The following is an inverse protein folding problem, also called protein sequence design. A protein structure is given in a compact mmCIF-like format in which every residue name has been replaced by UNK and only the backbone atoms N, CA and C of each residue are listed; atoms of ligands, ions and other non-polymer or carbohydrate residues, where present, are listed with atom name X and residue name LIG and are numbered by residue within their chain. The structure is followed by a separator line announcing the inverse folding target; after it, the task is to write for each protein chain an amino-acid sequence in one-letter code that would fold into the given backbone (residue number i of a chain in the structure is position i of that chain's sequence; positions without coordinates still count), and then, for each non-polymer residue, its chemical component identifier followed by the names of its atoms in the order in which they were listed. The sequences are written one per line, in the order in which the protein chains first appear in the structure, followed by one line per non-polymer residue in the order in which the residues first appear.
data_IF_907376926219
#
_entry.id   IF_907376926219
#
_cell.length_a   1.000
_cell.length_b   1.000
_cell.length_c   1.000
_cell.angle_alpha   90.00
_cell.angle_beta   90.00
_cell.angle_gamma   90.00
#
_symmetry.space_group_name_H-M   'P 1'
#
loop_
_entity.id
_entity.type
_entity.pdbx_description
1 polymer ?
#
# COMPACT_ATOMS: atom_id res chain seq x y z
N UNK A 1 36.20 -17.44 -19.51
CA UNK A 1 34.93 -17.90 -19.86
C UNK A 1 34.19 -16.89 -20.02
N UNK A 2 33.23 -16.11 -20.71
CA UNK A 2 31.68 -15.67 -20.51
C UNK A 2 30.94 -15.32 -18.95
N UNK A 3 31.03 -14.07 -18.84
CA UNK A 3 30.29 -13.60 -17.76
C UNK A 3 28.87 -14.44 -17.66
N UNK A 4 28.35 -15.11 -16.58
CA UNK A 4 26.74 -15.49 -16.43
C UNK A 4 25.71 -14.33 -16.75
N UNK A 5 24.58 -14.69 -17.00
CA UNK A 5 23.74 -14.10 -17.47
C UNK A 5 22.71 -14.03 -15.81
N UNK A 6 22.66 -12.69 -15.26
CA UNK A 6 22.12 -12.11 -14.01
C UNK A 6 21.07 -12.35 -13.84
N UNK A 7 19.94 -12.42 -15.04
CA UNK A 7 18.42 -12.27 -15.22
C UNK A 7 17.94 -10.46 -15.01
N UNK A 8 16.56 -10.44 -15.12
CA UNK A 8 15.81 -9.44 -14.64
C UNK A 8 16.50 -8.95 -13.25
N UNK A 9 16.28 -7.51 -13.21
CA UNK A 9 16.89 -6.66 -12.22
C UNK A 9 16.19 -5.68 -11.80
N UNK A 10 15.00 -5.21 -10.99
CA UNK A 10 13.67 -4.50 -10.35
C UNK A 10 14.45 -3.49 -9.49
N UNK A 11 14.61 -2.14 -9.61
CA UNK A 11 14.89 -0.78 -8.72
C UNK A 11 13.51 -1.06 -7.33
N UNK A 12 14.44 -1.31 -6.42
CA UNK A 12 13.24 -1.45 -5.36
C UNK A 12 13.34 -0.44 -4.25
N UNK A 13 14.55 0.47 -4.73
CA UNK A 13 14.54 1.64 -3.15
C UNK A 13 14.46 2.68 -4.03
N UNK A 14 13.76 3.78 -3.81
CA UNK A 14 14.00 5.48 -4.54
C UNK A 14 13.80 6.34 -3.06
N UNK A 15 14.71 7.52 -3.18
CA UNK A 15 14.14 8.39 -1.89
C UNK A 15 14.35 10.13 -2.44
N UNK A 16 13.10 11.00 -2.53
CA UNK A 16 13.08 11.81 -3.00
C UNK A 16 12.52 12.74 -1.61
N UNK A 17 12.54 14.08 -1.83
CA UNK A 17 12.36 15.41 -1.34
C UNK A 17 10.89 15.97 -1.29
N UNK A 18 10.05 15.96 -0.33
CA UNK A 18 8.68 16.45 -0.56
C UNK A 18 9.15 17.61 0.94
N UNK A 19 9.57 18.95 0.41
CA UNK A 19 9.75 19.98 0.85
C UNK A 19 10.61 19.51 2.25
N UNK A 20 10.65 19.94 3.26
CA UNK A 20 11.68 19.08 4.48
C UNK A 20 11.33 18.16 4.74
N UNK A 21 11.03 17.43 4.29
CA UNK A 21 10.53 15.59 4.30
C UNK A 21 11.45 14.31 3.43
N UNK A 22 11.89 13.35 3.71
CA UNK A 22 12.46 12.62 2.80
C UNK A 22 11.72 11.98 2.76
N UNK A 23 10.81 11.29 1.59
CA UNK A 23 10.26 10.33 1.43
C UNK A 23 11.21 8.89 0.28
N UNK A 24 10.72 7.86 1.58
CA UNK A 24 11.18 6.69 0.84
C UNK A 24 10.56 5.29 0.39
N UNK A 25 9.81 5.27 -0.55
CA UNK A 25 9.09 4.30 -0.87
C UNK A 25 10.58 3.05 -1.17
N UNK A 26 9.85 1.56 -0.69
CA UNK A 26 10.72 0.47 -0.36
C UNK A 26 9.83 -0.43 -1.01
N UNK A 27 10.17 -1.08 -1.96
CA UNK A 27 9.33 -2.40 -2.40
C UNK A 27 9.79 -3.39 -2.05
N UNK A 28 8.97 -3.90 -1.03
CA UNK A 28 9.16 -4.74 -0.12
C UNK A 28 9.46 -6.26 -0.86
N UNK A 29 8.57 -6.68 -1.51
CA UNK A 29 8.59 -7.67 -2.66
C UNK A 29 7.29 -7.78 -3.67
N UNK A 30 7.30 -8.40 -4.71
CA UNK A 30 6.95 -8.41 -5.72
C UNK A 30 5.96 -10.11 -6.03
N UNK A 31 4.46 -10.38 -6.77
CA UNK A 31 4.23 -11.58 -7.31
C UNK A 31 4.11 -11.61 -8.65
N UNK A 32 3.63 -12.39 -9.16
CA UNK A 32 3.02 -12.57 -11.13
C UNK A 32 1.83 -12.62 -10.45
N UNK A 33 0.22 -11.92 -10.53
CA UNK A 33 -0.92 -12.60 -10.61
C UNK A 33 -0.92 -13.39 -11.59
N UNK A 34 -2.19 -14.23 -11.89
CA UNK A 34 -2.59 -15.00 -13.24
C UNK A 34 -3.46 -14.39 -13.28
N UNK A 35 -3.37 -13.41 -14.53
CA UNK A 35 -4.83 -12.60 -14.86
C UNK A 35 -4.97 -11.18 -14.17
N UNK A 36 -5.57 -10.44 -14.75
CA UNK A 36 -6.40 -9.07 -14.02
C UNK A 36 -7.75 -9.83 -13.60
N UNK A 37 -8.43 -10.55 -13.90
CA UNK A 37 -9.68 -11.34 -13.56
C UNK A 37 -9.58 -12.35 -12.95
N UNK A 38 -10.10 -12.81 -12.12
CA UNK A 38 -11.55 -12.17 -11.60
C UNK A 38 -10.86 -10.66 -10.70
N UNK A 39 -9.74 -10.77 -10.52
CA UNK A 39 -9.14 -9.51 -9.09
C UNK A 39 -10.03 -8.25 -9.40
N UNK A 40 -10.11 -7.78 -10.79
CA UNK A 40 -11.13 -6.70 -11.07
C UNK A 40 -12.20 -6.53 -11.46
N UNK A 41 -13.27 -6.78 -11.30
CA UNK A 41 -14.81 -6.46 -11.43
C UNK A 41 -15.20 -8.17 -11.62
N UNK A 42 -14.54 -9.10 -11.04
CA UNK A 42 -14.91 -10.25 -11.52
C UNK A 42 -15.10 -10.87 -12.34
N UNK A 43 -15.32 -11.92 -13.01
CA UNK A 43 -15.35 -12.78 -14.21
C UNK A 43 -16.11 -12.34 -15.18
N UNK A 44 -17.84 -11.49 -14.50
CA UNK A 44 -18.70 -10.98 -15.62
C UNK A 44 -17.94 -9.92 -16.11
N UNK A 45 -17.01 -9.27 -15.62
CA UNK A 45 -16.13 -8.01 -16.25
C UNK A 45 -14.46 -8.33 -16.96
N UNK A 46 -14.64 -10.08 -17.35
CA UNK A 46 -13.60 -10.33 -17.76
C UNK A 46 -13.14 -9.62 -19.58
N UNK A 47 -14.02 -9.83 -20.02
CA UNK A 47 -14.01 -8.82 -21.50
C UNK A 47 -13.41 -7.89 -21.34
N UNK A 48 -14.32 -6.91 -20.77
CA UNK A 48 -14.23 -5.63 -20.57
C UNK A 48 -12.68 -4.87 -20.11
N UNK A 49 -12.47 -5.80 -18.94
CA UNK A 49 -11.03 -5.72 -18.13
C UNK A 49 -9.99 -6.33 -19.51
N UNK A 50 -10.06 -7.68 -20.36
CA UNK A 50 -8.85 -7.83 -20.93
C UNK A 50 -8.63 -6.51 -22.43
N UNK A 51 -10.30 -5.96 -22.89
CA UNK A 51 -9.86 -5.13 -23.67
C UNK A 51 -9.24 -3.80 -23.03
N UNK A 52 -9.15 -3.44 -22.17
CA UNK A 52 -8.77 -2.17 -21.56
C UNK A 52 -7.55 -2.45 -21.12
N UNK A 53 -6.47 -4.18 -20.92
CA UNK A 53 -5.71 -4.41 -21.07
C UNK A 53 -4.68 -3.81 -22.51
N UNK A 54 -5.24 -4.50 -23.53
CA UNK A 54 -4.95 -4.41 -24.52
C UNK A 54 -4.98 -2.91 -25.16
N UNK A 55 -5.42 -1.85 -24.92
CA UNK A 55 -5.60 -0.57 -24.89
C UNK A 55 -4.47 0.20 -24.73
N UNK A 56 -4.19 -0.24 -22.97
CA UNK A 56 -3.13 0.08 -22.21
C UNK A 56 -1.79 -0.29 -22.70
N UNK A 57 -1.63 -1.55 -24.18
CA UNK A 57 -0.37 -2.39 -23.99
C UNK A 57 0.14 -3.38 -23.34
N UNK A 58 -0.50 -3.80 -21.95
CA UNK A 58 -0.91 -4.62 -20.94
C UNK A 58 -0.87 -5.85 -21.27
N UNK A 59 -0.44 -7.15 -20.37
CA UNK A 59 -0.78 -8.26 -20.49
C UNK A 59 -2.20 -8.48 -19.97
N UNK A 60 -3.33 -9.16 -20.05
CA UNK A 60 -4.40 -9.21 -19.10
C UNK A 60 -4.42 -10.72 -18.16
N UNK A 61 -3.47 -11.90 -18.84
CA UNK A 61 -3.05 -13.29 -18.40
C UNK A 61 -2.11 -13.16 -17.18
N UNK A 62 -1.44 -12.39 -17.05
CA UNK A 62 -0.15 -12.09 -15.46
C UNK A 62 -0.51 -10.23 -15.48
N UNK A 63 0.09 -9.73 -14.11
CA UNK A 63 0.15 -8.38 -14.14
C UNK A 63 1.14 -8.75 -12.74
N UNK A 64 2.25 -7.75 -12.25
CA UNK A 64 2.85 -7.40 -12.04
C UNK A 64 2.57 -6.34 -10.94
N UNK A 65 2.31 -7.52 -9.42
CA UNK A 65 1.42 -6.54 -7.99
C UNK A 65 2.53 -6.68 -6.81
N UNK A 66 3.52 -5.45 -7.11
CA UNK A 66 4.45 -4.74 -5.88
C UNK A 66 3.84 -4.84 -4.54
N UNK A 67 4.51 -5.06 -2.94
CA UNK A 67 4.16 -4.54 -2.35
C UNK A 67 5.16 -3.67 -1.57
N UNK A 68 4.59 -2.11 -1.52
CA UNK A 68 5.51 -1.13 -1.53
C UNK A 68 5.42 0.21 -0.07
N UNK A 69 5.68 -0.69 0.93
CA UNK A 69 6.55 0.00 2.14
C UNK A 69 6.57 1.49 2.38
N UNK A 70 6.04 2.05 2.92
CA UNK A 70 6.69 3.99 2.33
C UNK A 70 7.51 4.57 3.74
N UNK A 71 8.71 4.75 4.07
CA UNK A 71 9.17 5.66 5.04
C UNK A 71 9.64 7.14 4.67
N UNK A 72 8.89 7.68 5.87
CA UNK A 72 9.12 9.17 5.92
C UNK A 72 9.50 9.91 7.04
N UNK A 73 11.13 10.45 6.74
CA UNK A 73 11.72 10.98 7.28
C UNK A 73 11.51 12.13 7.92
N UNK A 74 10.80 12.98 8.58
CA UNK A 74 10.51 14.36 8.90
C UNK A 74 11.33 14.99 9.30
N UNK A 75 12.75 14.45 9.40
CA UNK A 75 13.98 15.23 10.27
C UNK A 75 13.68 15.35 11.74
N UNK A 76 12.23 14.83 12.62
CA UNK A 76 12.51 14.27 14.15
C UNK A 76 12.21 13.21 14.16
N UNK A 77 10.84 12.29 13.32
CA UNK A 77 10.61 10.74 13.41
C UNK A 77 10.69 10.46 12.07
N UNK A 78 11.13 8.87 12.35
CA UNK A 78 10.87 8.17 11.02
C UNK A 78 9.58 7.55 11.05
N UNK A 79 8.98 7.48 10.33
CA UNK A 79 7.71 6.88 10.52
C UNK A 79 7.54 5.95 9.38
N UNK A 80 7.30 4.53 9.39
CA UNK A 80 7.26 3.68 8.81
C UNK A 80 5.69 3.21 8.23
N UNK A 81 5.10 3.22 6.97
CA UNK A 81 3.43 3.02 6.76
C UNK A 81 4.10 1.77 5.72
N UNK A 82 3.11 0.71 6.57
CA UNK A 82 2.58 -0.54 6.00
C UNK A 82 4.21 -1.24 6.50
N UNK A 83 3.91 -2.81 6.30
CA UNK A 83 5.51 -3.80 6.97
C UNK A 83 5.89 -4.86 5.83
N UNK A 84 4.92 -4.91 4.72
CA UNK A 84 5.33 -5.99 4.01
C UNK A 84 4.81 -7.01 4.27
N UNK A 85 5.36 -8.26 3.38
CA UNK A 85 5.01 -9.75 3.68
C UNK A 85 5.76 -10.27 5.19
N UNK A 86 7.02 -9.75 5.16
CA UNK A 86 7.19 -10.21 6.45
C UNK A 86 7.75 -11.79 6.22
N UNK A 87 8.18 -12.52 7.28
CA UNK A 87 8.27 -13.65 7.04
C UNK A 87 7.09 -14.93 7.08
N UNK A 88 5.79 -14.09 6.92
CA UNK A 88 4.37 -14.99 6.37
C UNK A 88 4.26 -16.25 5.70
N UNK A 89 4.84 -16.40 4.59
CA UNK A 89 5.00 -17.66 3.78
C UNK A 89 6.11 -18.71 4.53
N UNK A 90 6.57 -18.32 5.08
CA UNK A 90 7.77 -19.32 5.75
C UNK A 90 6.93 -20.03 6.60
N UNK A 91 6.31 -19.17 7.93
CA UNK A 91 5.46 -18.92 9.14
C UNK A 91 3.94 -19.92 9.17
N UNK A 92 3.48 -19.45 7.49
CA UNK A 92 2.01 -19.92 7.66
C UNK A 92 1.52 -20.51 6.48
N UNK A 93 1.31 -21.88 5.77
CA UNK A 93 0.88 -23.03 5.02
C UNK A 93 -0.22 -22.35 4.05
N UNK A 94 -0.94 -21.16 4.42
CA UNK A 94 -1.64 -20.62 3.76
C UNK A 94 -1.49 -19.35 2.99
N UNK A 95 -0.20 -18.66 2.96
CA UNK A 95 0.36 -18.36 3.23
C UNK A 95 1.60 -18.24 1.87
N UNK A 96 1.71 -19.96 1.78
CA UNK A 96 3.01 -20.04 0.63
C UNK A 96 2.12 -20.17 -0.89
N UNK A 97 2.75 -19.62 -1.54
CA UNK A 97 2.48 -19.10 -2.58
C UNK A 97 1.60 -18.34 -3.31
N UNK A 98 1.05 -17.66 -2.21
CA UNK A 98 0.14 -16.42 -2.28
C UNK A 98 0.79 -15.14 -2.06
N UNK A 99 1.75 -14.84 -0.85
CA UNK A 99 3.09 -13.95 -0.89
C UNK A 99 4.10 -14.49 -0.60
N UNK A 100 5.09 -13.47 -1.76
CA UNK A 100 6.52 -13.93 -1.60
C UNK A 100 7.49 -13.82 -0.06
N UNK A 101 8.02 -13.87 0.48
CA UNK A 101 8.61 -13.29 1.45
C UNK A 101 9.04 -12.10 1.30
N UNK A 102 8.67 -11.19 2.56
CA UNK A 102 9.27 -9.84 2.42
C UNK A 102 10.71 -9.86 2.74
N UNK A 103 11.09 -8.32 2.02
CA UNK A 103 12.68 -7.69 2.17
C UNK A 103 12.63 -6.37 2.84
N UNK A 104 11.71 -5.59 3.31
CA UNK A 104 11.39 -4.69 3.99
C UNK A 104 13.05 -4.57 4.82
N UNK A 105 13.21 -5.36 5.62
CA UNK A 105 14.16 -4.72 6.42
C UNK A 105 15.62 -4.94 5.65
N UNK A 106 15.94 -5.67 4.96
CA UNK A 106 16.82 -6.02 4.61
C UNK A 106 17.30 -5.08 3.61
N UNK A 107 16.53 -3.92 2.71
CA UNK A 107 16.08 -3.05 1.98
C UNK A 107 16.21 -1.54 2.73
N UNK A 108 15.52 -1.85 3.87
CA UNK A 108 15.52 -0.13 4.52
C UNK A 108 17.26 -0.80 4.89
N UNK A 109 18.03 -1.71 5.35
CA UNK A 109 19.05 -1.70 5.78
C UNK A 109 19.89 -0.55 4.09
N UNK A 110 19.58 -1.11 3.10
CA UNK A 110 20.43 -0.59 2.16
C UNK A 110 20.03 0.65 1.68
N UNK A 111 18.60 1.38 2.21
CA UNK A 111 18.49 2.70 2.24
C UNK A 111 18.78 3.29 3.15
N UNK A 112 19.98 3.19 4.14
CA UNK A 112 20.40 3.45 5.42
C UNK A 112 19.29 3.42 6.89
N UNK A 113 18.81 2.95 6.54
CA UNK A 113 17.71 2.89 8.14
C UNK A 113 17.99 1.32 8.80
N UNK A 114 17.52 1.36 10.19
CA UNK A 114 17.70 -0.36 10.89
C UNK A 114 16.42 0.05 11.31
N UNK A 115 15.47 -1.62 11.90
CA UNK A 115 14.17 -1.32 12.41
C UNK A 115 13.93 -0.41 13.62
N UNK A 116 15.34 -0.46 13.93
CA UNK A 116 15.07 0.64 15.68
C UNK A 116 15.23 1.93 15.63
N UNK A 117 15.44 2.60 14.37
CA UNK A 117 15.52 4.22 13.94
C UNK A 117 13.73 4.19 13.67
N UNK A 118 13.17 3.37 13.34
CA UNK A 118 11.55 3.13 13.30
C UNK A 118 11.24 3.86 14.61
N UNK A 119 10.65 5.41 15.04
CA UNK A 119 10.23 5.83 15.65
C UNK A 119 8.50 5.36 15.38
N UNK A 120 7.95 5.29 14.86
CA UNK A 120 6.31 5.36 14.33
C UNK A 120 6.38 4.46 13.46
N UNK A 121 5.46 2.80 13.41
CA UNK A 121 4.52 2.23 12.45
C UNK A 121 3.15 2.96 12.35
N UNK A 122 3.12 3.03 11.17
CA UNK A 122 1.46 3.47 11.20
C UNK A 122 0.92 2.21 10.18
N UNK A 123 -0.39 1.03 10.67
CA UNK A 123 -0.84 0.38 9.76
C UNK A 123 -2.33 0.88 9.10
N UNK A 124 -1.87 1.19 7.58
CA UNK A 124 -2.75 1.43 7.18
C UNK A 124 -4.36 0.61 7.19
N UNK A 125 -4.18 -0.51 6.91
CA UNK A 125 -5.20 -1.67 7.15
C UNK A 125 -4.85 -3.11 7.79
N UNK A 126 -5.69 -3.51 7.77
CA UNK A 126 -5.20 -5.38 8.68
C UNK A 126 -4.83 -6.07 7.42
N UNK A 127 -5.16 -6.15 6.00
CA UNK A 127 -4.06 -7.20 5.24
C UNK A 127 -3.16 -7.85 5.52
N UNK A 128 -2.71 -9.37 5.25
CA UNK A 128 -1.47 -9.88 5.40
C UNK A 128 -0.47 -9.34 4.79
N UNK A 129 -0.48 -8.73 3.66
CA UNK A 129 0.51 -8.20 3.08
C UNK A 129 1.11 -6.51 3.21
N UNK A 130 0.25 -5.80 4.55
CA UNK A 130 0.45 -4.98 4.99
C UNK A 130 1.21 -4.90 6.79
N UNK A 131 0.80 -5.88 7.23
CA UNK A 131 0.91 -6.52 8.59
C UNK A 131 2.18 -7.32 8.87
N UNK A 132 2.76 -8.08 7.69
CA UNK A 132 3.29 -9.14 7.88
C UNK A 132 5.24 -8.94 8.50
N UNK A 133 5.37 -7.90 8.36
CA UNK A 133 7.10 -7.58 8.93
C UNK A 133 6.53 -7.24 9.70
N UNK A 134 5.38 -6.73 11.24
CA UNK A 134 5.36 -6.15 12.12
C UNK A 134 5.89 -7.42 12.93
N UNK A 135 5.55 -8.46 12.88
CA UNK A 135 5.93 -9.64 13.33
C UNK A 135 7.27 -10.79 12.73
N UNK A 136 8.31 -10.97 13.65
CA UNK A 136 9.33 -12.42 13.04
C UNK A 136 9.37 -13.44 14.20
N UNK A 137 8.93 -14.60 14.21
CA UNK A 137 9.02 -15.65 15.00
C UNK A 137 7.85 -14.99 16.53
N UNK A 138 7.12 -14.63 16.12
CA UNK A 138 6.18 -13.88 17.42
C UNK A 138 7.06 -13.02 18.12
N UNK A 139 8.29 -12.63 17.89
CA UNK A 139 8.42 -11.12 18.08
C UNK A 139 8.23 -9.78 17.16
N UNK A 140 8.00 -8.28 17.97
CA UNK A 140 8.23 -7.31 17.10
C UNK A 140 9.42 -6.96 16.54
N UNK A 141 9.26 -6.39 15.06
CA UNK A 141 10.34 -6.11 13.97
C UNK A 141 10.84 -4.92 14.51
N UNK A 142 9.76 -3.60 15.02
CA UNK A 142 10.20 -2.63 15.24
C UNK A 142 9.76 -1.82 16.48
N UNK A 143 10.57 -3.14 17.88
CA UNK A 143 9.96 -3.30 18.97
C UNK A 143 10.20 -1.55 19.78
N UNK A 144 11.16 -1.14 19.13
CA UNK A 144 11.47 0.71 19.53
C UNK A 144 10.49 1.51 19.25
N UNK A 145 9.76 1.47 18.25
CA UNK A 145 8.38 1.99 17.46
C UNK A 145 7.34 2.09 18.51
N UNK A 146 6.35 3.12 18.74
CA UNK A 146 4.84 3.14 18.84
C UNK A 146 4.36 2.46 17.55
N UNK A 147 3.47 2.51 17.55
CA UNK A 147 2.33 2.06 16.79
C UNK A 147 0.95 2.61 16.20
N UNK A 148 0.62 2.84 15.41
CA UNK A 148 -0.93 3.39 14.94
C UNK A 148 -1.65 2.59 13.95
N UNK A 149 -2.89 2.46 14.67
CA UNK A 149 -4.00 1.71 13.63
C UNK A 149 -5.48 2.40 13.75
N UNK A 150 -5.97 2.45 12.77
CA UNK A 150 -7.37 2.92 12.78
C UNK A 150 -8.26 2.63 13.43
N UNK A 151 -8.93 3.17 14.69
CA UNK A 151 -9.81 2.65 15.56
C UNK A 151 -10.56 1.51 14.68
N UNK A 152 -11.17 2.25 13.94
CA UNK A 152 -12.46 1.72 12.87
C UNK A 152 -11.50 -0.02 12.56
N UNK A 153 -10.93 0.08 12.29
CA UNK A 153 -9.58 -1.60 11.50
C UNK A 153 -9.50 -2.24 12.99
N UNK A 154 -8.68 -1.20 13.82
CA UNK A 154 -8.66 -2.26 14.81
C UNK A 154 -10.26 -3.31 15.12
N UNK A 155 -10.87 -2.54 15.35
CA UNK A 155 -12.36 -3.18 15.97
C UNK A 155 -12.77 -3.66 15.45
N UNK A 156 -12.88 -4.03 13.98
CA UNK A 156 -13.24 -5.18 13.28
C UNK A 156 -12.54 -6.00 12.80
N UNK A 157 -11.58 -6.04 13.01
CA UNK A 157 -10.44 -7.45 13.02
C UNK A 157 -10.61 -8.12 14.31
N UNK A 158 -10.22 -7.25 15.65
CA UNK A 158 -10.02 -7.39 16.70
C UNK A 158 -11.63 -8.48 17.50
N UNK A 159 -12.44 -7.70 16.98
CA UNK A 159 -14.14 -8.02 17.51
C UNK A 159 -14.13 -9.22 16.57
N UNK A 160 -13.69 -9.81 15.97
CA UNK A 160 -14.42 -10.69 14.62
C UNK A 160 -15.51 -10.27 14.21
N UNK A 161 -16.28 -9.68 14.34
CA UNK A 161 -17.94 -9.60 13.94
C UNK A 161 -18.10 -9.25 12.77
N UNK A 162 -19.06 -10.21 11.76
CA UNK A 162 -19.27 -9.69 10.45
C UNK A 162 -17.90 -10.08 9.40
N UNK A 163 -16.63 -10.56 10.16
CA UNK A 163 -15.62 -10.90 9.14
C UNK A 163 -16.33 -12.23 8.45
N UNK A 164 -16.34 -12.01 6.84
CA UNK A 164 -16.71 -12.99 5.86
C UNK A 164 -15.85 -14.58 6.18
N UNK A 165 -16.09 -15.55 5.79
CA UNK A 165 -15.32 -17.05 5.94
C UNK A 165 -14.20 -16.86 5.13
N UNK A 166 -14.29 -15.88 3.90
CA UNK A 166 -13.02 -15.98 2.87
C UNK A 166 -12.14 -15.06 3.67
N UNK A 167 -12.52 -14.46 5.25
CA UNK A 167 -11.29 -13.63 5.55
C UNK A 167 -10.80 -14.00 7.10
N UNK A 168 -11.78 -14.99 7.75
CA UNK A 168 -10.93 -15.52 9.00
C UNK A 168 -10.09 -15.92 9.00
N UNK A 169 -9.01 -16.86 8.17
CA UNK A 169 -7.36 -16.43 8.52
C UNK A 169 -6.84 -15.35 8.37
N UNK A 170 -7.05 -14.02 7.67
CA UNK A 170 -6.84 -12.88 7.94
C UNK A 170 -6.84 -12.23 9.37
N UNK A 171 -8.28 -12.29 9.65
CA UNK A 171 -8.13 -12.03 11.11
C UNK A 171 -7.70 -13.00 11.71
N UNK A 172 -7.06 -14.21 12.27
CA UNK A 172 -6.45 -15.00 12.82
C UNK A 172 -4.92 -14.47 12.72
N UNK A 173 -4.10 -14.42 11.67
CA UNK A 173 -2.91 -13.18 11.46
C UNK A 173 -2.80 -12.20 11.78
N UNK A 174 -4.15 -11.38 11.88
CA UNK A 174 -4.69 -9.97 13.11
C UNK A 174 -4.34 -10.11 14.41
N UNK A 175 -5.36 -10.77 14.36
CA UNK A 175 -4.99 -11.06 16.63
C UNK A 175 -3.91 -11.12 16.55
N UNK A 176 -3.20 -12.46 15.79
CA UNK A 176 -1.83 -13.22 16.55
C UNK A 176 -0.81 -11.97 16.53
N UNK A 177 -0.89 -10.83 15.65
CA UNK A 177 0.65 -10.19 14.97
C UNK A 177 0.67 -9.05 15.61
N UNK A 178 -0.71 -8.24 15.19
CA UNK A 178 -1.29 -6.77 15.20
C UNK A 178 -1.85 -6.50 17.17
N UNK A 179 -2.68 -7.20 17.22
CA UNK A 179 -3.25 -7.11 18.50
C UNK A 179 -2.43 -6.93 20.08
N UNK A 180 -1.58 -7.86 19.58
CA UNK A 180 -0.49 -7.85 20.97
C UNK A 180 0.00 -6.65 21.58
N UNK A 181 0.54 -5.73 19.98
CA UNK A 181 1.53 -4.28 20.12
C UNK A 181 0.33 -3.95 20.41
N UNK A 182 -1.00 -3.56 20.70
CA UNK A 182 -2.11 -2.76 21.46
C UNK A 182 -2.11 -2.13 22.34
N UNK A 183 -1.09 -2.34 23.17
CA UNK A 183 -0.63 -1.95 24.59
C UNK A 183 0.29 -0.52 24.47
N UNK A 184 1.27 -0.63 23.12
CA UNK A 184 2.09 0.50 23.01
C UNK A 184 1.44 1.30 21.04
N UNK A 185 0.06 1.24 21.21
CA UNK A 185 -0.88 1.46 20.04
C UNK A 185 -1.19 2.52 20.51
N UNK A 186 -1.36 3.89 19.45
CA UNK A 186 -2.56 5.21 19.52
C UNK A 186 -3.13 4.80 17.92
N UNK A 187 -4.82 4.75 18.66
CA UNK A 187 -6.23 4.41 17.98
C UNK A 187 -6.34 6.12 17.15
N UNK A 188 -6.56 6.06 15.97
CA UNK A 188 -6.69 7.15 15.18
C UNK A 188 -8.17 6.77 14.35
N UNK A 189 -8.40 7.86 14.06
CA UNK A 189 -9.40 8.40 13.14
C UNK A 189 -9.60 9.05 11.79
N UNK A 190 -10.05 9.19 10.60
CA UNK A 190 -10.20 9.76 10.03
C UNK A 190 -9.96 11.72 10.67
N UNK A 191 -9.35 12.26 10.13
CA UNK A 191 -8.78 13.70 10.34
C UNK A 191 -7.55 14.13 11.88
N UNK A 192 -7.35 12.83 12.48
CA UNK A 192 -5.85 12.70 13.32
C UNK A 192 -4.81 13.13 12.58
N UNK A 193 -4.44 13.52 13.76
CA UNK A 193 -2.42 13.55 13.35
C UNK A 193 -1.54 12.48 13.45
N UNK A 194 -1.12 11.67 12.90
CA UNK A 194 0.12 10.78 13.61
C UNK A 194 1.18 11.39 13.98
N UNK A 195 1.80 12.44 13.57
CA UNK A 195 2.95 13.26 13.45
C UNK A 195 2.62 14.62 12.80
N UNK A 196 3.11 15.84 13.29
CA UNK A 196 3.06 17.09 12.73
C UNK A 196 3.32 16.80 11.30
N UNK A 197 2.73 17.36 10.00
CA UNK A 197 2.17 17.13 8.72
C UNK A 197 1.75 16.03 7.97
N UNK A 198 1.59 15.04 8.81
CA UNK A 198 1.28 13.26 8.60
C UNK A 198 -0.71 13.61 9.31
N UNK A 199 -1.72 13.80 8.46
CA UNK A 199 -2.72 13.23 8.54
C UNK A 199 -3.92 12.16 8.03
N UNK A 200 -4.32 11.55 8.60
CA UNK A 200 -5.73 10.56 8.84
C UNK A 200 -6.54 11.21 7.70
N UNK A 201 -7.00 9.98 6.52
CA UNK A 201 -8.01 10.76 5.37
C UNK A 201 -8.69 9.40 5.59
N UNK A 202 -10.16 9.36 5.37
CA UNK A 202 -11.27 8.21 5.40
C UNK A 202 -11.10 7.57 4.40
N UNK A 203 -10.57 6.20 3.77
CA UNK A 203 -10.30 5.67 2.53
C UNK A 203 -11.16 4.15 2.45
N UNK A 204 -12.07 4.11 3.58
CA UNK A 204 -13.10 2.65 4.17
C UNK A 204 -13.67 2.13 2.86
N UNK A 205 -14.02 0.95 2.71
CA UNK A 205 -14.18 -0.08 1.69
C UNK A 205 -13.37 -1.45 1.65
N UNK A 206 -12.45 -0.74 0.83
CA UNK A 206 -11.37 -1.93 0.91
C UNK A 206 -11.33 -2.79 1.88
N UNK A 207 -10.82 -2.43 3.10
CA UNK A 207 -11.06 -2.98 4.59
C UNK A 207 -11.75 -2.27 5.15
N UNK A 208 -12.65 -2.53 6.21
CA UNK A 208 -13.83 -1.50 6.98
C UNK A 208 -13.24 -0.61 7.12
N UNK A 209 -11.91 -0.15 7.76
CA UNK A 209 -11.27 1.31 8.50
C UNK A 209 -10.15 0.90 7.70
N UNK A 210 -9.89 1.16 6.14
CA UNK A 210 -8.42 1.77 5.58
C UNK A 210 -8.63 3.15 6.02
N UNK A 211 -7.42 3.39 6.36
CA UNK A 211 -7.04 4.75 6.28
C UNK A 211 -6.08 5.27 5.05
N UNK A 212 -6.12 6.38 4.42
CA UNK A 212 -5.23 6.89 3.52
C UNK A 212 -4.74 8.26 4.32
N UNK A 213 -3.28 8.59 3.86
CA UNK A 213 -2.48 9.93 5.12
C UNK A 213 -2.08 10.94 4.13
N UNK A 214 -3.14 11.94 4.41
CA UNK A 214 -1.87 12.97 3.37
C UNK A 214 -0.90 13.28 4.18
N UNK A 215 0.80 13.59 3.46
CA UNK A 215 1.69 14.49 3.96
C UNK A 215 2.13 15.27 3.63
N UNK A 216 2.53 16.27 4.34
CA UNK A 216 2.94 17.71 3.59
C UNK A 216 3.74 18.44 4.77
N UNK A 217 4.91 18.95 3.74
CA UNK A 217 5.96 19.78 4.80
C UNK A 217 6.17 20.46 3.37
N UNK A 218 6.35 22.12 4.40
CA UNK A 218 6.40 23.23 3.48
C UNK A 218 6.08 23.70 2.38
N UNK A 219 4.68 23.68 2.26
CA UNK A 219 3.42 23.81 0.92
C UNK A 219 3.77 22.82 0.04
N UNK A 220 4.16 21.64 0.11
CA UNK A 220 4.39 20.39 -0.62
C UNK A 220 3.31 19.30 -0.11
N UNK A 221 2.99 18.83 -0.71
CA UNK A 221 1.61 18.09 -0.34
C UNK A 221 1.44 16.81 -1.36
N UNK A 222 1.65 15.30 -0.76
CA UNK A 222 0.88 13.93 -1.45
C UNK A 222 0.52 13.91 -0.77
N UNK A 223 -0.26 12.44 -0.67
CA UNK A 223 -1.27 11.72 0.09
C UNK A 223 -0.46 10.04 -0.41
N UNK A 224 -0.51 9.36 0.19
CA UNK A 224 -0.52 7.65 0.56
C UNK A 224 -1.75 7.24 0.98
N UNK A 225 -2.22 6.53 -0.29
CA UNK A 225 -3.26 5.92 -0.10
C UNK A 225 -4.14 4.32 -0.51
N UNK A 226 -2.65 3.65 0.32
CA UNK A 226 -2.55 2.49 0.01
C UNK A 226 -3.20 2.08 -0.58
N UNK A 227 -4.75 0.90 -0.68
CA UNK A 227 -5.26 0.26 -1.68
C UNK A 227 -6.56 0.38 -1.99
N UNK A 228 -6.43 2.14 -1.85
CA UNK A 228 -7.72 3.11 -2.39
C UNK A 228 -7.68 2.13 -3.73
N UNK A 229 -6.64 1.74 -4.88
CA UNK A 229 -6.77 1.38 -5.74
C UNK A 229 -5.69 0.39 -5.91
N UNK A 230 -5.54 -0.76 -6.83
CA UNK A 230 -4.86 -2.10 -6.83
C UNK A 230 -4.33 -2.09 -8.17
N UNK A 231 -4.57 -0.96 -9.33
CA UNK A 231 -4.03 -1.26 -10.66
C UNK A 231 -3.75 -0.34 -10.92
N UNK A 232 -2.68 0.53 -11.83
CA UNK A 232 -2.57 2.24 -12.16
C UNK A 232 -3.41 2.22 -13.60
N UNK A 233 -3.91 1.17 -14.45
CA UNK A 233 -4.84 1.38 -15.72
C UNK A 233 -6.05 0.76 -15.20
N UNK A 234 -6.38 0.09 -14.61
CA UNK A 234 -7.30 -0.85 -14.50
C UNK A 234 -8.69 0.22 -13.59
N UNK A 235 -7.77 0.02 -12.25
CA UNK A 235 -8.22 1.00 -11.11
C UNK A 235 -8.70 2.67 -11.95
N UNK A 236 -8.00 3.15 -12.09
CA UNK A 236 -8.17 4.69 -12.98
C UNK A 236 -9.02 4.51 -13.79
N UNK A 237 -8.65 4.00 -14.93
CA UNK A 237 -10.00 3.94 -15.98
C UNK A 237 -10.95 3.35 -16.00
N UNK A 238 -11.22 2.49 -14.86
CA UNK A 238 -12.41 2.29 -14.56
C UNK A 238 -12.96 2.10 -12.96
N UNK A 239 -13.10 2.90 -12.52
CA UNK A 239 -13.23 3.39 -10.90
C UNK A 239 -14.54 2.70 -10.13
N UNK A 240 -14.98 2.37 -11.11
CA UNK A 240 -16.54 1.51 -10.75
C UNK A 240 -16.37 -0.20 -10.60
N UNK A 241 -15.09 -0.45 -11.32
CA UNK A 241 -15.27 -1.77 -10.98
C UNK A 241 -13.99 -2.20 -9.58
N UNK A 242 -15.07 -3.19 -8.93
CA UNK A 242 -14.59 -3.10 -7.64
C UNK A 242 -13.41 -4.43 -7.79
N UNK A 243 -12.46 -4.12 -6.49
CA UNK A 243 -11.67 -5.03 -6.38
C UNK A 243 -11.96 -6.94 -5.92
N UNK A 244 -11.92 -7.99 -6.32
CA UNK A 244 -12.39 -9.29 -5.20
C UNK A 244 -12.02 -9.14 -4.02
N UNK A 245 -11.08 -8.50 -3.54
CA UNK A 245 -10.39 -8.34 -2.02
C UNK A 245 -11.30 -7.76 -1.29
N UNK A 246 -11.72 -6.38 -2.37
CA UNK A 246 -13.13 -5.28 -1.20
C UNK A 246 -13.74 -6.12 -0.64
N UNK A 247 -13.77 -5.44 0.78
CA UNK A 247 -14.48 -6.24 1.83
C UNK A 247 -15.85 -5.32 2.02
N UNK A 248 -16.27 -4.42 1.58
CA UNK A 248 -17.43 -3.66 1.36
C UNK A 248 -17.19 -3.05 0.07
N UNK A 249 -17.58 -3.74 -1.07
CA UNK A 249 -17.64 -3.61 -2.52
C UNK A 249 -18.45 -1.67 -3.09
N UNK A 250 -19.26 -1.83 -2.89
CA UNK A 250 -19.60 -0.48 -2.96
C UNK A 250 -19.69 0.62 -2.18
N UNK A 251 -18.85 0.60 -1.04
CA UNK A 251 -18.24 1.72 -0.11
C UNK A 251 -17.03 1.82 -1.07
N UNK A 252 -15.77 0.69 -1.27
CA UNK A 252 -14.63 0.64 -1.58
C UNK A 252 -14.53 1.30 -3.32
N UNK A 253 -15.72 1.56 -4.28
CA UNK A 253 -16.02 2.20 -5.17
C UNK A 253 -16.38 3.36 -5.00
N UNK A 254 -17.13 3.83 -3.96
CA UNK A 254 -17.36 5.12 -3.95
C UNK A 254 -16.49 6.10 -3.63
N UNK A 255 -15.51 5.88 -2.61
CA UNK A 255 -14.08 6.04 -1.70
C UNK A 255 -13.49 5.92 -2.92
N UNK A 256 -12.96 5.12 -3.96
CA UNK A 256 -12.04 5.34 -4.93
C UNK A 256 -12.49 6.61 -5.71
N UNK A 257 -13.52 6.86 -6.13
CA UNK A 257 -13.81 7.50 -7.00
C UNK A 257 -13.92 8.92 -6.39
N UNK A 258 -14.35 9.31 -4.86
CA UNK A 258 -13.91 10.78 -4.20
C UNK A 258 -12.27 10.65 -3.84
N UNK A 259 -11.80 10.09 -3.56
CA UNK A 259 -10.30 9.95 -3.68
C UNK A 259 -9.38 10.52 -5.15
N UNK A 260 -9.84 9.50 -6.20
CA UNK A 260 -9.40 9.61 -7.11
C UNK A 260 -9.56 11.32 -7.95
N UNK A 261 -11.09 11.67 -7.45
CA UNK A 261 -11.69 13.45 -7.67
C UNK A 261 -10.92 14.39 -6.82
N UNK A 262 -10.56 14.06 -5.50
CA UNK A 262 -9.87 15.15 -4.68
C UNK A 262 -8.24 15.06 -5.26
N UNK A 263 -7.35 13.87 -5.34
CA UNK A 263 -6.55 13.83 -5.90
C UNK A 263 -5.95 14.68 -7.26
N UNK A 264 -7.17 14.34 -8.13
CA UNK A 264 -7.27 15.21 -9.22
C UNK A 264 -7.31 16.35 -9.50
N UNK A 265 -7.93 17.19 -8.16
CA UNK A 265 -8.23 18.78 -8.51
C UNK A 265 -7.23 19.16 -7.42
N UNK A 266 -6.66 18.27 -6.46
CA UNK A 266 -5.83 19.50 -5.75
C UNK A 266 -4.11 18.91 -6.17
N UNK A 267 -4.12 17.84 -7.64
CA UNK A 267 -2.44 17.84 -7.93
C UNK A 267 -1.68 17.08 -7.11
N UNK A 268 -2.59 16.39 -6.17
CA UNK A 268 -1.87 15.75 -5.39
C UNK A 268 -0.61 14.51 -5.92
N UNK A 269 0.48 14.73 -5.43
CA UNK A 269 1.68 13.51 -5.45
C UNK A 269 0.63 12.42 -4.98
N UNK A 270 0.73 10.98 -5.73
CA UNK A 270 0.00 9.73 -5.13
C UNK A 270 1.16 8.81 -4.98
N UNK A 271 0.76 8.04 -3.84
CA UNK A 271 1.69 6.75 -3.45
C UNK A 271 0.73 5.96 -3.50
N UNK A 272 1.10 4.65 -4.17
CA UNK A 272 -0.04 3.81 -4.11
C UNK A 272 0.85 2.32 -3.73
N UNK A 273 0.32 0.97 -2.62
CA UNK A 273 0.97 0.16 -2.33
C UNK A 273 1.39 -0.69 -3.06
N UNK A 274 0.21 -0.89 -4.46
CA UNK A 274 0.63 -1.80 -5.46
C UNK A 274 0.24 -1.18 -6.87
N UNK A 275 0.86 0.18 -6.90
CA UNK A 275 0.94 0.69 -7.91
C UNK A 275 2.07 0.59 -8.76
N UNK A 276 1.70 0.92 -10.25
CA UNK A 276 3.05 0.79 -10.87
C UNK A 276 3.11 2.07 -12.15
N UNK A 277 4.33 2.24 -12.50
CA UNK A 277 5.59 1.71 -12.23
C UNK A 277 6.38 1.92 -11.18
N UNK A 278 7.40 1.33 -10.71
CA UNK A 278 7.90 1.73 -9.59
C UNK A 278 9.19 3.09 -9.34
N UNK A 279 8.78 4.17 -8.63
CA UNK A 279 8.19 3.24 -6.83
C UNK A 279 6.86 3.44 -6.37
N UNK A 280 5.91 3.38 -7.59
CA UNK A 280 4.45 4.11 -7.25
C UNK A 280 3.57 5.18 -6.72
N UNK A 281 4.80 6.10 -7.08
CA UNK A 281 4.21 7.21 -7.61
C UNK A 281 3.93 8.00 -8.45
N UNK A 282 2.99 9.15 -8.47
CA UNK A 282 2.61 9.63 -9.80
C UNK A 282 1.42 10.55 -9.54
N UNK A 283 0.52 11.17 -10.69
CA UNK A 283 -0.58 11.78 -10.43
C UNK A 283 -1.73 11.23 -10.97
N UNK A 284 -2.90 11.26 -10.48
CA UNK A 284 -3.98 11.00 -11.13
C UNK A 284 -4.69 12.21 -12.43
N UNK A 285 -4.79 12.24 -13.46
CA UNK A 285 -5.44 12.97 -14.25
C UNK A 285 -6.71 12.78 -14.21
N UNK A 286 -7.57 13.61 -14.79
CA UNK A 286 -9.60 13.15 -15.18
C UNK A 286 -9.12 13.36 -16.90
N UNK A 287 -9.79 12.41 -17.37
CA UNK A 287 -9.99 12.01 -18.83
C UNK A 287 -11.92 12.82 -19.27
N UNK A 288 -12.09 12.09 -20.67
CA UNK A 288 -13.64 12.48 -20.81
C UNK A 288 -14.22 11.53 -20.15
N UNK A 289 -14.22 10.42 -19.51
CA UNK A 289 -14.57 9.59 -18.81
C UNK A 289 -14.31 8.81 -17.23
N UNK A 290 -12.77 9.02 -17.33
CA UNK A 290 -12.91 8.22 -15.72
C UNK A 290 -11.15 9.11 -15.34
N UNK A 291 -10.46 8.15 -15.09
CA UNK A 291 -8.94 8.86 -14.56
C UNK A 291 -7.48 8.27 -14.96
N UNK A 292 -6.56 8.91 -15.34
CA UNK A 292 -5.29 8.22 -15.94
C UNK A 292 -3.94 8.25 -15.07
N UNK A 293 -3.40 7.52 -14.97
CA UNK A 293 -1.86 7.65 -13.99
C UNK A 293 -1.21 8.32 -15.03
N UNK A 294 -0.79 9.03 -14.57
CA UNK A 294 0.62 9.76 -14.20
C UNK A 294 1.55 9.70 -13.66
N UNK A 295 2.80 8.44 -14.25
CA UNK A 295 3.87 8.33 -13.08
C UNK A 295 4.58 9.37 -13.13
N UNK A 296 5.45 9.28 -11.23
CA UNK A 296 6.36 9.87 -11.42
C UNK A 296 7.72 10.16 -11.81
N UNK A 297 8.25 10.92 -12.07
CA UNK A 297 9.57 11.33 -13.08
C UNK A 297 10.91 11.81 -12.27
N UNK A 298 11.73 10.90 -12.57
CA UNK A 298 13.35 12.22 -12.05
C UNK A 298 13.41 13.04 -12.06
N UNK A 299 12.75 13.71 -13.47
CA UNK A 299 12.78 14.83 -13.52
C UNK A 299 12.22 16.06 -12.57
N UNK A 300 11.03 15.75 -11.96
CA UNK A 300 10.94 16.77 -11.13
C UNK A 300 11.79 16.67 -9.33
N UNK A 301 12.80 15.84 -9.75
CA UNK A 301 13.44 16.13 -8.37
C UNK A 301 14.96 16.90 -8.65
N UNK A 302 14.92 17.96 -10.12
CA UNK A 302 16.07 18.59 -10.33
C UNK A 302 15.70 19.49 -10.35
N UNK A 303 17.11 20.24 -9.06
CA UNK A 303 16.41 21.74 -9.08
C UNK A 303 16.46 22.83 -9.64
N UNK A 304 15.13 23.85 -9.50
CA UNK A 304 15.02 24.83 -10.35
C UNK A 304 16.31 25.89 -10.74
#
# INVERSE_FOLDING_TARGET
MPASMQGEMLPAIYRFKLGGFEITPIMDSYVIRPGLTPSFGGEAKADEVKALAKANRIGSDKYFHPFTPILVNTGKELVLFDTGNGTLSAEYEQMKGRLPPGQLVARMAQAGYKPEDVDVVVITHGHPDHIGGLSEAGQPVFAKARYVFGATEFDFWNKGENVREARKFNRELYVKIVVPLANKATMIKPGDEVVPGIRAVDAFGHSPGLLAFTIESDGQRMINWADTAGHYAVSLQRPDLHLDVDDDKEKAVATRKRIFDMVATDGLLVAGFHMMPYPGLGYVERTANAYRWLPHSYQVNVPA
#
